data_IF_593705697258
#
_entry.id   IF_593705697258
#
_cell.length_a   1.000
_cell.length_b   1.000
_cell.length_c   1.000
_cell.angle_alpha   90.00
_cell.angle_beta   90.00
_cell.angle_gamma   90.00
#
_symmetry.space_group_name_H-M   'P 1'
#
loop_
_entity.id
_entity.type
_entity.pdbx_description
1 polymer ?
#
# COMPACT_ATOMS: atom_id res chain seq x y z
N UNK A 1 5.74 27.02 -5.27
CA UNK A 1 5.98 26.71 -4.20
C UNK A 1 5.67 25.02 -4.16
N UNK A 2 5.87 24.20 -4.53
CA UNK A 2 5.71 22.21 -4.09
C UNK A 2 5.24 22.85 -2.48
N UNK A 3 4.05 22.34 -2.20
CA UNK A 3 3.77 22.28 -0.75
C UNK A 3 3.98 20.66 -0.13
N UNK A 4 5.31 20.62 0.26
CA UNK A 4 5.77 19.21 1.15
C UNK A 4 4.69 18.95 2.04
N UNK A 5 3.93 19.68 2.56
CA UNK A 5 3.22 19.83 3.27
C UNK A 5 2.39 18.39 3.39
N UNK A 6 2.04 17.66 2.08
CA UNK A 6 1.02 16.96 1.39
C UNK A 6 2.28 15.64 1.08
N UNK A 7 3.39 15.34 0.90
CA UNK A 7 3.77 14.21 0.53
C UNK A 7 3.80 13.16 1.36
N UNK A 8 2.94 12.28 0.93
CA UNK A 8 3.17 10.67 1.77
C UNK A 8 4.35 9.65 1.44
N UNK A 9 4.77 8.76 1.74
CA UNK A 9 5.54 7.42 1.53
C UNK A 9 5.10 6.60 1.20
N UNK A 10 5.27 5.89 -0.01
CA UNK A 10 4.83 4.17 -0.69
C UNK A 10 5.29 3.71 0.48
N UNK A 11 4.28 2.72 1.04
CA UNK A 11 5.06 1.75 1.86
C UNK A 11 5.31 0.64 1.23
N UNK A 12 5.24 0.19 -0.17
CA UNK A 12 5.51 -0.51 -0.69
C UNK A 12 7.04 -0.26 -1.83
N UNK A 13 7.36 0.85 -1.84
CA UNK A 13 8.24 1.19 -3.36
C UNK A 13 9.01 2.34 -2.33
N UNK A 14 8.40 2.97 -1.06
CA UNK A 14 9.21 3.87 -0.47
C UNK A 14 8.92 5.13 -1.07
N UNK A 15 8.60 5.27 -2.49
CA UNK A 15 9.02 6.73 -3.03
C UNK A 15 7.99 7.38 -2.36
N UNK A 16 8.00 8.61 -2.92
CA UNK A 16 7.25 10.02 -2.32
C UNK A 16 6.12 10.29 -3.24
N UNK A 17 5.03 10.67 -2.89
CA UNK A 17 4.02 10.66 -4.12
C UNK A 17 2.96 12.34 -2.82
N UNK A 18 2.03 12.50 -3.82
CA UNK A 18 1.09 13.87 -3.21
C UNK A 18 0.49 13.13 -2.66
N UNK A 19 -0.55 13.53 -1.45
CA UNK A 19 -1.84 13.03 -0.78
C UNK A 19 -1.92 13.70 0.22
N UNK A 20 -3.31 14.42 -0.64
CA UNK A 20 -3.34 15.59 0.56
C UNK A 20 -4.84 16.57 -0.54
N UNK A 21 -5.19 17.80 0.06
CA UNK A 21 -5.86 18.37 -0.79
C UNK A 21 -5.82 18.92 -2.11
N UNK A 22 -6.88 19.06 -2.77
CA UNK A 22 -6.92 18.63 -4.54
C UNK A 22 -5.82 17.59 -5.29
N UNK A 23 -5.15 17.16 -4.31
CA UNK A 23 -4.19 15.72 -5.41
C UNK A 23 -3.94 14.25 -4.53
N UNK A 24 -4.74 13.24 -4.66
CA UNK A 24 -4.49 12.41 -4.29
C UNK A 24 -3.47 11.22 -5.26
N UNK A 25 -2.56 11.49 -5.30
CA UNK A 25 -1.37 10.15 -6.31
C UNK A 25 -1.45 9.18 -5.45
N UNK A 26 -1.82 8.35 -4.58
CA UNK A 26 -2.21 7.39 -3.88
C UNK A 26 -3.42 6.86 -3.12
N UNK A 27 -3.41 5.60 -2.70
CA UNK A 27 -4.78 5.10 -2.24
C UNK A 27 -4.04 4.36 -0.54
N UNK A 28 -5.34 4.90 0.31
CA UNK A 28 -5.16 4.06 2.03
C UNK A 28 -6.03 2.80 1.72
N UNK A 29 -5.40 1.62 2.03
CA UNK A 29 -5.94 0.63 2.16
C UNK A 29 -5.69 -0.14 3.75
N UNK A 30 -7.10 -0.13 4.03
CA UNK A 30 -8.00 0.24 5.34
C UNK A 30 -7.65 -1.37 6.07
N UNK A 31 -7.71 -2.41 5.19
CA UNK A 31 -7.20 -3.87 5.41
C UNK A 31 -5.76 -3.95 5.81
N UNK A 32 -4.58 -3.22 5.34
CA UNK A 32 -3.58 -3.57 5.49
C UNK A 32 -3.25 -2.17 6.68
N UNK A 33 -3.91 -1.52 6.53
CA UNK A 33 -3.83 -0.36 7.19
C UNK A 33 -2.45 0.90 7.06
N UNK A 34 -2.32 0.73 5.86
CA UNK A 34 -1.09 1.07 4.98
C UNK A 34 -1.64 2.23 4.11
N UNK A 35 -0.42 2.87 3.36
CA UNK A 35 -0.39 4.25 2.41
C UNK A 35 0.48 3.72 0.85
N UNK A 36 0.13 3.54 0.27
CA UNK A 36 0.78 3.53 -1.33
C UNK A 36 0.24 4.39 -2.62
N UNK A 37 1.61 4.90 -2.98
CA UNK A 37 1.63 5.46 -4.56
C UNK A 37 0.50 4.72 -5.36
N UNK A 38 -0.19 5.57 -6.23
CA UNK A 38 -0.97 5.16 -7.80
C UNK A 38 -0.17 4.05 -8.30
N UNK A 39 0.95 4.44 -9.03
CA UNK A 39 1.87 3.50 -9.42
C UNK A 39 1.49 1.71 -8.72
N UNK A 40 2.04 1.77 -7.40
CA UNK A 40 2.10 0.54 -6.75
C UNK A 40 0.67 0.00 -6.21
N UNK A 41 -0.55 0.51 -6.44
CA UNK A 41 -1.52 0.09 -5.93
C UNK A 41 -2.12 0.03 -7.86
N UNK A 42 -2.09 0.59 -8.84
CA UNK A 42 -2.57 -0.19 -9.90
C UNK A 42 -1.39 -1.31 -10.37
N UNK A 43 -0.09 -1.38 -10.16
CA UNK A 43 0.54 -2.41 -10.48
C UNK A 43 0.05 -3.78 -10.79
N UNK A 44 -0.49 -4.29 -9.81
CA UNK A 44 -1.40 -5.50 -10.07
C UNK A 44 -2.53 -5.41 -9.26
N UNK A 45 -3.44 -5.81 -10.44
CA UNK A 45 -5.25 -5.83 -10.04
C UNK A 45 -5.21 -7.10 -9.05
N UNK A 46 -4.38 -8.04 -9.27
CA UNK A 46 -4.42 -9.57 -8.94
C UNK A 46 -3.74 -9.66 -7.21
N UNK A 47 -3.21 -8.61 -6.51
CA UNK A 47 -3.15 -8.41 -5.53
C UNK A 47 -1.85 -8.16 -5.17
N UNK A 48 -1.05 -8.59 -4.08
CA UNK A 48 0.09 -7.95 -3.53
C UNK A 48 0.80 -8.88 -4.54
N UNK A 49 2.55 -8.91 -4.89
CA UNK A 49 3.45 -9.35 -5.28
C UNK A 49 4.17 -10.43 -4.36
N UNK A 50 4.46 -11.61 -4.43
CA UNK A 50 5.39 -12.22 -3.41
C UNK A 50 6.40 -11.52 -2.43
N UNK A 51 7.00 -10.69 -3.72
CA UNK A 51 8.31 -9.78 -2.83
C UNK A 51 7.94 -8.99 -2.10
N UNK A 52 6.50 -8.38 -1.97
CA UNK A 52 6.27 -7.36 -0.76
C UNK A 52 5.23 -8.34 -0.24
N UNK A 53 4.77 -9.72 0.19
CA UNK A 53 4.25 -10.33 0.94
C UNK A 53 4.60 -10.62 2.65
N UNK A 54 6.21 -10.26 1.99
CA UNK A 54 6.82 -10.72 3.62
C UNK A 54 6.71 -9.31 4.40
N UNK A 55 7.38 -8.05 3.84
CA UNK A 55 6.75 -6.89 4.58
C UNK A 55 5.15 -6.56 4.38
N UNK A 56 4.35 -6.71 4.22
CA UNK A 56 3.16 -6.61 4.57
C UNK A 56 2.88 -7.76 5.85
N UNK A 57 3.28 -8.81 5.51
CA UNK A 57 2.96 -9.68 6.93
C UNK A 57 4.15 -9.47 8.12
N UNK A 58 5.20 -8.71 8.27
CA UNK A 58 6.09 -8.33 9.08
C UNK A 58 5.13 -7.07 9.58
N UNK A 59 4.70 -6.35 8.42
CA UNK A 59 3.79 -4.83 9.36
C UNK A 59 2.83 -5.32 9.94
N UNK A 60 1.68 -6.47 9.42
CA UNK A 60 0.53 -6.60 9.83
C UNK A 60 1.04 -7.22 11.26
N UNK A 61 1.55 -7.94 11.42
CA UNK A 61 2.20 -8.70 12.58
C UNK A 61 2.54 -7.69 14.21
N UNK A 62 3.53 -6.58 13.89
CA UNK A 62 3.93 -5.37 14.10
C UNK A 62 2.44 -4.79 14.57
N UNK A 63 1.50 -4.59 13.63
CA UNK A 63 0.54 -3.81 14.18
C UNK A 63 -0.70 -4.27 15.13
N UNK A 64 -0.37 -5.83 14.87
CA UNK A 64 -1.56 -6.54 15.24
C UNK A 64 -2.34 -7.01 14.49
N UNK A 65 -2.32 -6.76 13.14
CA UNK A 65 -3.52 -6.64 12.02
C UNK A 65 -3.19 -8.20 12.25
N UNK A 66 -5.11 -9.19 11.51
CA UNK A 66 -5.44 -10.12 10.93
C UNK A 66 -4.23 -10.08 9.44
N UNK A 67 -3.85 -11.23 8.97
CA UNK A 67 -2.85 -11.88 7.75
C UNK A 67 -4.29 -12.05 6.83
N UNK A 68 -4.69 -10.94 5.71
CA UNK A 68 -6.16 -11.77 5.02
C UNK A 68 -5.53 -12.78 4.13
N UNK A 69 -6.83 -13.50 4.23
CA UNK A 69 -6.59 -15.00 2.99
C UNK A 69 -6.10 -14.41 1.65
N UNK A 70 -4.92 -15.55 0.86
CA UNK A 70 -4.45 -15.51 -0.09
C UNK A 70 -6.27 -15.66 -1.27
N UNK A 71 -6.36 -14.68 -1.87
CA UNK A 71 -7.25 -14.41 -3.11
C UNK A 71 -6.90 -16.45 -3.73
N UNK A 72 -8.00 -16.44 -4.99
CA UNK A 72 -7.43 -17.33 -5.96
C UNK A 72 -6.53 -17.47 -6.37
N UNK A 73 -5.76 -16.65 -6.84
CA UNK A 73 -4.81 -16.74 -7.67
C UNK A 73 -3.36 -16.89 -6.24
N UNK A 74 -3.35 -16.78 -5.26
CA UNK A 74 -2.53 -17.08 -4.49
C UNK A 74 -1.97 -16.23 -3.60
N UNK A 75 -2.37 -14.97 -4.06
CA UNK A 75 -1.78 -13.65 -3.88
C UNK A 75 -2.34 -12.93 -2.31
N UNK A 76 -1.97 -12.32 -1.77
CA UNK A 76 -2.46 -11.46 -0.60
C UNK A 76 -3.41 -10.10 -1.74
N UNK A 77 -4.62 -10.01 -1.18
CA UNK A 77 -5.18 -9.12 -1.58
C UNK A 77 -5.67 -7.72 -1.77
N UNK A 78 -5.27 -6.83 -2.62
CA UNK A 78 -4.98 -5.30 -2.66
C UNK A 78 -5.77 -4.80 -2.02
N UNK A 79 -7.31 -5.04 -1.63
CA UNK A 79 -8.47 -4.59 -0.97
C UNK A 79 -8.97 -5.58 -0.16
#
# INVERSE_FOLDING_TARGET
MENEKFRRQCFICNGKFQFGPHRYDGKYISKYNIIVCRNCYNANWDGWAPDYEEKLILHLKKEGLPIPERNEKGFLPRE
#
